data_IF_101904244092
#
_entry.id   IF_101904244092
#
_cell.length_a   1.000
_cell.length_b   1.000
_cell.length_c   1.000
_cell.angle_alpha   90.00
_cell.angle_beta   90.00
_cell.angle_gamma   90.00
#
_symmetry.space_group_name_H-M   'P 1'
#
loop_
_entity.id
_entity.type
_entity.pdbx_description
1 polymer ?
#
# COMPACT_ATOMS: atom_id res chain seq x y z
N UNK A 1 10.14 64.44 17.64
CA UNK A 1 10.33 64.74 16.38
C UNK A 1 10.08 63.24 15.39
N UNK A 2 8.86 63.71 15.03
CA UNK A 2 8.55 64.02 13.41
C UNK A 2 8.35 62.73 12.65
N UNK A 3 6.64 62.85 11.84
CA UNK A 3 6.38 61.62 10.82
C UNK A 3 7.48 61.97 9.87
N UNK A 4 7.37 60.59 9.06
CA UNK A 4 7.54 60.82 7.61
C UNK A 4 6.62 59.46 7.01
N UNK A 5 5.35 59.06 6.93
CA UNK A 5 4.98 58.46 5.63
C UNK A 5 5.74 59.13 4.21
N UNK A 6 5.18 57.74 3.61
CA UNK A 6 4.94 57.62 2.16
C UNK A 6 5.34 56.43 1.48
N UNK A 7 4.72 55.56 0.89
CA UNK A 7 5.62 54.76 0.09
C UNK A 7 5.01 53.73 -0.47
N UNK A 8 3.03 54.06 -0.68
CA UNK A 8 2.26 52.90 -1.49
C UNK A 8 2.42 53.59 -2.78
N UNK A 9 2.68 52.56 -3.66
CA UNK A 9 2.25 52.61 -5.12
C UNK A 9 2.06 51.39 -5.78
N UNK A 10 0.88 50.73 -5.99
CA UNK A 10 0.27 49.36 -7.02
C UNK A 10 -1.03 48.99 -7.05
N UNK A 11 -1.90 49.93 -6.93
CA UNK A 11 -3.36 50.17 -6.84
C UNK A 11 -4.01 49.10 -8.02
N UNK A 12 -4.00 48.18 -8.08
CA UNK A 12 -4.90 47.50 -9.03
C UNK A 12 -6.50 47.71 -9.09
N UNK A 13 -6.98 49.37 -9.85
CA UNK A 13 -7.99 49.79 -9.91
C UNK A 13 -8.57 48.80 -10.88
N UNK A 14 -9.50 47.97 -10.41
CA UNK A 14 -10.43 47.52 -12.13
C UNK A 14 -11.36 46.89 -10.42
N UNK A 15 -12.55 48.48 -11.14
CA UNK A 15 -14.11 48.32 -10.31
C UNK A 15 -14.84 47.24 -10.09
N UNK A 16 -14.80 46.45 -9.00
CA UNK A 16 -15.92 45.21 -8.84
C UNK A 16 -17.64 45.79 -9.54
N UNK A 17 -17.55 45.13 -10.48
CA UNK A 17 -19.06 45.22 -11.13
C UNK A 17 -19.98 44.82 -10.29
N UNK A 18 -21.48 45.95 -9.76
CA UNK A 18 -22.30 45.46 -8.89
C UNK A 18 -22.97 44.30 -8.86
N UNK A 19 -23.66 44.42 -7.46
CA UNK A 19 -24.36 43.56 -6.96
C UNK A 19 -25.84 43.58 -7.61
N UNK A 20 -26.35 42.44 -8.27
CA UNK A 20 -27.56 41.89 -7.57
C UNK A 20 -28.73 42.48 -7.48
N UNK A 21 -29.72 42.54 -8.43
CA UNK A 21 -31.29 43.08 -7.91
C UNK A 21 -32.12 42.24 -8.56
N UNK A 22 -32.83 41.27 -7.74
CA UNK A 22 -34.27 40.36 -7.60
C UNK A 22 -35.44 41.34 -7.17
N UNK A 23 -36.23 41.54 -7.75
CA UNK A 23 -37.49 42.24 -7.35
C UNK A 23 -37.90 43.37 -7.94
N UNK A 24 -39.08 44.13 -8.25
CA UNK A 24 -39.89 44.96 -7.99
C UNK A 24 -40.01 46.07 -9.21
N UNK A 25 -41.39 45.88 -9.91
CA UNK A 25 -42.23 47.28 -10.15
C UNK A 25 -41.83 48.09 -11.53
N UNK A 26 -41.97 48.79 -12.36
CA UNK A 26 -43.42 47.93 -13.39
C UNK A 26 -42.87 48.07 -14.81
N UNK A 27 -43.91 47.64 -15.48
CA UNK A 27 -44.80 48.11 -17.32
C UNK A 27 -44.22 47.24 -18.19
N UNK A 28 -45.24 46.15 -18.42
CA UNK A 28 -45.52 45.67 -19.56
C UNK A 28 -45.58 46.42 -21.09
N UNK A 29 -45.74 45.73 -22.32
CA UNK A 29 -46.41 44.36 -22.58
C UNK A 29 -45.86 43.82 -23.71
N UNK A 30 -45.61 42.47 -24.24
CA UNK A 30 -45.89 41.56 -25.24
C UNK A 30 -44.50 40.97 -25.60
N UNK A 31 -44.32 40.08 -25.52
CA UNK A 31 -45.54 39.13 -26.81
C UNK A 31 -44.93 37.39 -26.60
N UNK A 32 -46.18 36.30 -26.21
CA UNK A 32 -46.00 34.98 -26.68
C UNK A 32 -45.11 33.80 -26.56
N UNK A 33 -44.77 32.58 -26.53
CA UNK A 33 -45.69 31.81 -26.31
C UNK A 33 -45.16 30.39 -25.38
N UNK A 34 -45.61 29.53 -25.04
CA UNK A 34 -45.36 28.12 -24.85
C UNK A 34 -44.95 27.85 -23.69
N UNK A 35 -45.99 26.68 -23.22
CA UNK A 35 -46.04 25.88 -21.96
C UNK A 35 -44.94 24.62 -22.65
N UNK A 36 -44.19 24.03 -21.55
CA UNK A 36 -43.48 22.72 -21.85
C UNK A 36 -42.31 22.04 -20.52
N UNK A 37 -42.83 21.11 -20.01
CA UNK A 37 -42.57 20.52 -18.69
C UNK A 37 -41.39 19.39 -19.05
N UNK A 38 -40.37 19.94 -18.31
CA UNK A 38 -39.52 18.13 -18.05
C UNK A 38 -37.98 18.22 -18.82
N UNK A 39 -36.81 17.46 -18.10
CA UNK A 39 -36.94 16.77 -17.55
C UNK A 39 -35.69 17.15 -16.22
N UNK A 40 -35.80 16.91 -15.00
CA UNK A 40 -34.78 17.09 -14.10
C UNK A 40 -33.53 15.59 -14.35
N UNK A 41 -32.75 15.76 -15.02
CA UNK A 41 -31.69 14.56 -14.90
C UNK A 41 -30.63 14.97 -13.99
N UNK A 42 -30.29 14.21 -13.19
CA UNK A 42 -29.76 13.56 -11.93
C UNK A 42 -28.26 13.53 -12.21
N UNK A 43 -27.85 15.30 -11.70
CA UNK A 43 -26.18 14.81 -11.56
C UNK A 43 -25.96 13.75 -10.03
N UNK A 44 -25.61 12.86 -10.29
CA UNK A 44 -25.05 12.00 -9.64
C UNK A 44 -24.38 11.94 -8.61
N UNK A 45 -25.34 12.03 -7.31
CA UNK A 45 -24.96 11.86 -5.83
C UNK A 45 -24.11 10.75 -5.81
N UNK A 46 -22.90 10.36 -6.31
CA UNK A 46 -22.20 9.66 -5.45
C UNK A 46 -21.40 9.55 -3.74
N UNK A 47 -22.47 8.93 -3.54
CA UNK A 47 -22.63 8.57 -1.60
C UNK A 47 -21.35 9.20 -1.15
N UNK A 48 -21.20 9.83 -0.37
CA UNK A 48 -20.65 10.28 1.14
C UNK A 48 -19.06 11.15 0.71
N UNK A 49 -18.59 11.35 -0.54
CA UNK A 49 -17.21 12.70 -0.65
C UNK A 49 -17.67 13.81 -1.37
N UNK A 50 -17.33 14.46 -0.16
CA UNK A 50 -16.94 15.74 -0.44
C UNK A 50 -15.65 16.30 -1.14
N UNK A 51 -16.37 17.23 -2.12
CA UNK A 51 -16.00 17.79 -3.61
C UNK A 51 -14.15 18.81 -3.14
N UNK A 52 -14.73 18.99 -0.96
CA UNK A 52 -13.36 20.02 -1.15
C UNK A 52 -12.61 19.04 -0.26
N UNK A 53 -10.90 18.90 -0.55
CA UNK A 53 -10.19 18.50 -0.56
C UNK A 53 -10.18 18.95 0.96
N UNK A 54 -9.92 18.00 2.25
CA UNK A 54 -9.65 18.36 3.92
C UNK A 54 -8.25 18.19 3.51
N UNK A 55 -7.56 19.11 4.04
CA UNK A 55 -6.14 19.11 4.45
C UNK A 55 -5.75 19.43 6.11
N UNK A 56 -4.70 18.12 6.61
CA UNK A 56 -4.33 18.47 7.88
C UNK A 56 -4.37 19.57 8.23
N UNK A 57 -4.57 19.74 9.67
CA UNK A 57 -4.61 21.13 10.86
C UNK A 57 -3.17 21.71 10.20
N UNK A 58 -2.31 21.00 9.97
CA UNK A 58 -0.98 21.81 9.73
C UNK A 58 -0.83 22.02 8.24
N UNK A 59 -2.04 21.97 7.46
CA UNK A 59 -1.90 22.64 5.96
C UNK A 59 -1.59 21.31 4.73
N UNK A 60 -0.75 20.06 5.55
CA UNK A 60 -0.22 18.95 4.59
C UNK A 60 -1.27 17.92 3.66
N UNK A 61 -1.34 17.32 2.41
CA UNK A 61 -2.38 16.94 2.26
C UNK A 61 -2.53 15.72 2.41
N UNK A 62 -4.08 15.51 2.89
CA UNK A 62 -4.20 14.02 3.71
C UNK A 62 -3.78 13.17 2.83
N UNK A 63 -3.26 11.97 3.08
CA UNK A 63 -3.27 10.76 2.48
C UNK A 63 -4.72 10.39 1.96
N UNK A 64 -4.83 10.42 1.01
CA UNK A 64 -5.90 9.48 0.40
C UNK A 64 -5.88 8.36 0.94
N UNK A 65 -6.84 7.32 1.73
CA UNK A 65 -7.22 6.29 2.04
C UNK A 65 -7.24 5.52 0.42
N UNK A 66 -6.13 4.68 0.45
CA UNK A 66 -6.04 3.66 -1.14
C UNK A 66 -6.79 2.74 -1.14
N UNK A 67 -7.22 2.10 -1.99
CA UNK A 67 -8.23 0.82 -2.44
C UNK A 67 -6.92 -0.39 -1.64
N UNK A 68 -7.12 -1.35 -1.13
CA UNK A 68 -6.59 -2.39 -0.99
C UNK A 68 -6.70 -3.76 -1.64
N UNK A 69 -7.88 -3.23 -2.72
CA UNK A 69 -7.65 -4.67 -4.17
C UNK A 69 -7.00 -3.94 -5.14
N UNK A 70 -5.67 -4.93 -5.89
CA UNK A 70 -5.02 -4.03 -6.65
C UNK A 70 -5.51 -4.35 -7.81
N UNK A 71 -5.33 -4.21 -9.15
CA UNK A 71 -5.31 -4.85 -10.56
C UNK A 71 -5.46 -6.18 -10.55
N UNK A 72 -6.19 -6.95 -11.26
CA UNK A 72 -6.17 -8.43 -11.50
C UNK A 72 -4.35 -8.55 -12.49
N UNK A 73 -4.37 -7.45 -13.47
CA UNK A 73 -3.00 -7.58 -13.60
C UNK A 73 -1.64 -7.08 -12.79
N UNK A 74 -1.59 -6.11 -11.77
CA UNK A 74 -0.73 -5.98 -10.53
C UNK A 74 -0.27 -6.93 -9.93
N UNK A 75 -0.83 -8.68 -10.21
CA UNK A 75 -0.25 -9.69 -9.76
C UNK A 75 0.60 -10.46 -10.64
N UNK A 76 1.60 -9.90 -10.93
CA UNK A 76 2.46 -11.00 -12.17
C UNK A 76 2.99 -12.26 -11.85
N UNK A 77 3.04 -12.56 -10.74
CA UNK A 77 2.99 -13.90 -9.89
C UNK A 77 1.84 -15.30 -9.76
N UNK A 78 0.48 -14.01 -10.23
CA UNK A 78 -0.68 -14.54 -10.29
C UNK A 78 -0.89 -15.57 -11.81
N UNK A 79 -0.49 -14.99 -12.81
CA UNK A 79 -0.65 -15.08 -14.08
C UNK A 79 0.73 -16.26 -14.34
N UNK A 80 1.83 -16.80 -13.82
CA UNK A 80 2.71 -17.18 -13.53
C UNK A 80 2.37 -18.32 -12.52
N UNK A 81 1.50 -18.64 -12.29
CA UNK A 81 0.76 -19.82 -11.08
C UNK A 81 -0.36 -20.28 -11.83
N UNK A 82 0.44 -21.77 -12.12
CA UNK A 82 -0.74 -22.72 -12.70
C UNK A 82 -1.80 -23.50 -11.57
N UNK A 83 -2.06 -22.46 -10.52
CA UNK A 83 -3.07 -22.95 -9.29
C UNK A 83 -4.20 -22.29 -9.49
N UNK A 84 -5.13 -23.07 -9.77
CA UNK A 84 -6.17 -22.19 -9.86
C UNK A 84 -6.83 -21.80 -8.50
N UNK A 85 -7.53 -20.27 -8.67
CA UNK A 85 -7.52 -19.63 -7.30
C UNK A 85 -9.06 -19.61 -6.49
N UNK A 86 -10.09 -20.74 -7.30
CA UNK A 86 -11.56 -20.55 -7.44
C UNK A 86 -11.18 -22.44 -6.96
N UNK A 87 -11.86 -22.45 -5.22
CA UNK A 87 -11.96 -24.22 -5.07
C UNK A 87 -13.47 -24.13 -5.43
N UNK A 88 -13.91 -25.55 -6.65
CA UNK A 88 -14.84 -25.64 -7.12
C UNK A 88 -15.50 -27.38 -6.32
N UNK A 89 -14.48 -27.70 -6.04
CA UNK A 89 -14.72 -29.08 -5.59
C UNK A 89 -14.93 -29.20 -3.91
N UNK A 90 -15.22 -30.42 -3.52
CA UNK A 90 -15.56 -31.15 -2.04
C UNK A 90 -14.37 -30.96 -1.96
N UNK A 91 -13.78 -30.29 -0.31
CA UNK A 91 -12.76 -30.76 0.12
C UNK A 91 -12.93 -30.59 1.67
N UNK A 92 -12.00 -31.32 2.29
CA UNK A 92 -11.72 -31.31 4.16
C UNK A 92 -11.17 -30.24 4.33
N UNK A 93 -11.46 -29.78 5.41
CA UNK A 93 -10.73 -28.32 5.99
C UNK A 93 -10.04 -28.45 6.01
N UNK A 94 -8.94 -29.49 6.01
CA UNK A 94 -7.49 -29.94 6.29
C UNK A 94 -6.39 -30.16 4.43
N UNK A 95 -7.50 -30.44 3.74
CA UNK A 95 -6.86 -30.14 2.24
C UNK A 95 -7.17 -29.23 2.13
N UNK A 96 -8.18 -28.12 2.57
CA UNK A 96 -8.09 -26.72 1.84
C UNK A 96 -7.26 -26.12 2.36
N UNK A 97 -6.91 -25.97 3.97
CA UNK A 97 -5.83 -26.11 4.34
C UNK A 97 -4.18 -26.13 3.94
N UNK A 98 -4.17 -27.38 3.43
CA UNK A 98 -3.36 -27.90 2.77
C UNK A 98 -3.06 -27.29 1.15
N UNK A 99 -4.53 -26.68 0.34
CA UNK A 99 -4.20 -26.32 -0.56
C UNK A 99 -4.03 -24.66 -1.02
N UNK A 100 -4.44 -24.34 0.31
CA UNK A 100 -3.92 -22.13 0.61
C UNK A 100 -2.84 -22.28 0.91
N UNK A 101 -2.27 -22.88 1.89
CA UNK A 101 -0.93 -23.54 2.18
C UNK A 101 0.11 -22.93 0.94
N UNK A 102 0.13 -24.15 0.26
CA UNK A 102 0.42 -24.66 -0.80
C UNK A 102 0.76 -23.14 -2.27
N UNK A 103 -0.61 -22.75 -2.56
CA UNK A 103 -1.07 -21.44 -3.45
C UNK A 103 -0.03 -20.65 -2.70
N UNK A 104 -0.20 -20.25 -1.50
CA UNK A 104 0.87 -18.72 -1.08
C UNK A 104 2.26 -19.30 -1.10
N UNK A 105 2.59 -20.60 -0.66
CA UNK A 105 4.11 -20.64 -0.70
C UNK A 105 4.59 -20.55 -2.18
N UNK A 106 3.96 -21.16 -3.39
CA UNK A 106 4.04 -20.71 -4.36
C UNK A 106 4.04 -19.72 -4.96
N UNK A 107 2.81 -18.75 -4.75
CA UNK A 107 3.24 -17.28 -5.07
C UNK A 107 4.08 -16.31 -4.67
N UNK A 108 4.56 -16.80 -3.05
CA UNK A 108 5.72 -15.74 -2.60
C UNK A 108 7.41 -16.13 -3.60
N UNK A 109 7.37 -17.77 -3.90
CA UNK A 109 8.24 -18.05 -4.61
C UNK A 109 8.64 -17.33 -6.21
N UNK A 110 7.34 -17.37 -6.95
CA UNK A 110 7.43 -16.44 -8.10
C UNK A 110 7.46 -15.02 -8.07
N UNK A 111 7.52 -14.71 -6.96
CA UNK A 111 7.36 -13.49 -6.38
C UNK A 111 9.29 -13.09 -6.17
N UNK A 112 9.71 -14.09 -5.68
CA UNK A 112 11.45 -13.98 -5.14
C UNK A 112 12.15 -14.08 -6.88
N UNK A 113 11.40 -15.09 -7.26
CA UNK A 113 11.82 -15.70 -8.96
C UNK A 113 12.19 -14.62 -9.60
N UNK A 114 10.66 -13.37 -9.92
CA UNK A 114 10.53 -11.89 -10.71
C UNK A 114 11.23 -11.29 -10.08
N UNK A 115 11.85 -11.24 -9.07
CA UNK A 115 11.86 -10.00 -8.32
C UNK A 115 10.70 -8.70 -7.83
N UNK A 116 10.00 -9.38 -8.14
CA UNK A 116 8.71 -8.52 -8.22
C UNK A 116 8.29 -8.28 -6.49
N UNK A 117 9.26 -7.77 -5.81
CA UNK A 117 8.61 -7.65 -4.11
C UNK A 117 8.29 -6.78 -3.70
N UNK A 118 8.79 -5.51 -4.33
CA UNK A 118 8.35 -4.56 -3.56
C UNK A 118 7.39 -3.72 -4.40
N UNK A 119 6.34 -3.38 -3.26
CA UNK A 119 5.14 -2.78 -3.53
C UNK A 119 5.00 -1.78 -3.97
N UNK A 120 4.26 -1.17 -5.06
CA UNK A 120 4.27 0.07 -5.83
C UNK A 120 4.38 1.41 -4.95
N UNK A 121 5.33 2.66 -5.49
CA UNK A 121 5.70 3.52 -4.67
C UNK A 121 4.55 4.29 -3.53
N UNK A 122 3.52 4.59 -4.35
CA UNK A 122 2.15 5.16 -4.05
C UNK A 122 2.09 4.15 -2.51
N UNK A 123 2.10 2.68 -2.24
CA UNK A 123 1.37 2.11 -0.86
C UNK A 123 2.47 2.10 0.22
N UNK A 124 3.43 2.63 0.61
CA UNK A 124 4.69 2.55 1.06
C UNK A 124 4.56 3.16 2.01
N UNK A 125 4.69 2.74 3.30
CA UNK A 125 5.50 3.16 4.88
C UNK A 125 6.62 4.09 4.43
N UNK A 126 6.87 5.54 5.24
CA UNK A 126 8.26 5.84 5.47
C UNK A 126 9.26 5.00 5.72
N UNK A 127 10.24 4.70 5.00
CA UNK A 127 11.86 3.96 5.52
C UNK A 127 12.35 4.02 6.90
N UNK A 128 12.93 3.37 7.19
CA UNK A 128 13.41 3.29 8.39
C UNK A 128 14.75 3.84 8.19
N UNK A 129 15.28 4.55 9.01
CA UNK A 129 17.23 4.83 9.19
C UNK A 129 17.72 4.06 8.57
N UNK A 130 18.91 4.50 7.67
CA UNK A 130 19.65 3.29 6.97
C UNK A 130 20.54 2.84 8.53
N UNK A 131 20.74 1.13 8.16
CA UNK A 131 21.86 0.62 8.71
C UNK A 131 23.21 -0.05 8.20
N UNK A 132 24.12 0.24 8.81
CA UNK A 132 25.59 0.01 7.60
C UNK A 132 25.88 -1.50 8.41
N UNK A 133 26.70 -2.29 7.55
CA UNK A 133 27.76 -3.14 8.19
C UNK A 133 28.90 -3.39 8.37
N UNK A 134 29.61 -4.22 8.69
CA UNK A 134 31.22 -3.66 8.86
C UNK A 134 31.78 -2.76 7.71
N UNK A 135 31.29 -3.25 6.67
CA UNK A 135 32.11 -2.79 5.32
C UNK A 135 31.68 -1.43 4.90
N UNK A 136 30.79 -0.90 5.88
CA UNK A 136 30.16 0.20 5.67
C UNK A 136 29.35 0.30 4.20
N UNK A 137 28.45 -0.85 4.03
CA UNK A 137 27.37 -1.38 2.94
C UNK A 137 26.05 -1.19 4.08
N UNK A 138 25.69 -0.49 3.20
CA UNK A 138 24.09 -0.07 3.29
C UNK A 138 23.16 -1.54 3.54
N UNK A 139 22.46 -2.01 4.37
CA UNK A 139 22.18 -3.35 5.06
C UNK A 139 20.40 -3.10 4.93
N UNK A 140 20.07 -2.28 5.27
CA UNK A 140 18.59 -2.34 5.00
C UNK A 140 18.14 -1.16 4.10
N UNK A 141 18.06 -1.87 2.82
CA UNK A 141 17.46 -1.17 1.39
C UNK A 141 16.33 -1.59 1.64
N UNK A 142 15.31 -0.92 0.75
CA UNK A 142 14.11 -1.13 0.52
C UNK A 142 13.80 -2.72 0.19
N UNK A 143 14.50 -3.40 -0.85
CA UNK A 143 14.64 -4.41 -1.81
C UNK A 143 14.70 -5.37 -0.55
N UNK A 144 15.86 -5.52 0.20
CA UNK A 144 16.14 -6.33 0.95
C UNK A 144 15.40 -6.65 2.63
N UNK A 145 14.76 -5.74 2.97
CA UNK A 145 13.24 -5.27 4.04
C UNK A 145 12.06 -6.29 3.55
N UNK A 146 11.74 -6.17 1.97
CA UNK A 146 10.54 -6.75 1.58
C UNK A 146 10.72 -8.14 1.44
N UNK A 147 12.26 -8.37 1.08
CA UNK A 147 12.66 -9.93 0.28
C UNK A 147 12.56 -10.50 1.88
N UNK A 148 13.22 -10.05 2.65
CA UNK A 148 13.46 -10.84 4.21
C UNK A 148 12.23 -10.89 4.63
N UNK A 149 10.75 -10.32 4.38
CA UNK A 149 9.75 -10.16 5.07
C UNK A 149 9.13 -11.54 4.24
N UNK A 150 8.88 -11.40 2.82
CA UNK A 150 8.77 -12.55 2.05
C UNK A 150 9.24 -13.95 2.15
N UNK A 151 10.82 -13.93 2.39
CA UNK A 151 11.71 -15.33 2.70
C UNK A 151 10.82 -15.47 4.24
N UNK A 152 10.84 -14.72 5.16
CA UNK A 152 10.08 -15.22 6.47
C UNK A 152 8.96 -15.86 6.49
N UNK A 153 7.80 -15.13 5.74
CA UNK A 153 6.96 -15.46 5.76
C UNK A 153 6.93 -16.59 4.99
N UNK A 154 7.30 -17.10 3.92
CA UNK A 154 7.41 -18.21 3.28
C UNK A 154 8.01 -19.45 4.02
N UNK A 155 9.13 -18.97 4.92
CA UNK A 155 9.40 -20.23 5.99
C UNK A 155 9.06 -20.22 7.17
N UNK A 156 7.96 -19.55 7.30
CA UNK A 156 6.86 -19.80 8.50
C UNK A 156 5.52 -20.91 7.84
N UNK A 157 5.49 -20.98 6.45
CA UNK A 157 4.32 -21.31 5.87
C UNK A 157 4.91 -22.78 5.15
N UNK A 158 6.02 -22.77 4.87
CA UNK A 158 7.10 -24.07 4.49
C UNK A 158 6.83 -25.08 5.83
N UNK A 159 7.30 -24.42 6.69
CA UNK A 159 7.43 -24.91 8.38
C UNK A 159 5.74 -25.93 8.55
N UNK A 160 4.87 -25.12 8.34
CA UNK A 160 3.76 -25.80 9.20
C UNK A 160 3.07 -26.61 7.99
N UNK A 161 3.50 -26.62 6.22
CA UNK A 161 2.62 -27.55 5.48
C UNK A 161 4.04 -28.58 5.84
N UNK A 162 5.32 -28.54 6.23
CA UNK A 162 5.69 -29.72 6.60
C UNK A 162 5.27 -30.53 7.98
N UNK A 163 4.71 -29.98 8.58
CA UNK A 163 3.80 -30.65 9.99
C UNK A 163 2.75 -31.34 9.33
N UNK A 164 1.82 -30.09 8.41
CA UNK A 164 0.60 -31.02 8.39
C UNK A 164 0.08 -31.54 6.57
N UNK A 165 1.06 -32.09 5.83
CA UNK A 165 0.94 -32.55 4.72
C UNK A 165 2.51 -33.84 4.48
N UNK A 166 1.77 -34.73 4.75
CA UNK A 166 2.80 -35.71 4.77
C UNK A 166 3.66 -36.24 3.61
N UNK A 167 4.63 -36.29 3.39
CA UNK A 167 5.49 -36.29 2.27
C UNK A 167 5.85 -34.73 1.40
N UNK A 168 5.71 -33.73 2.15
CA UNK A 168 5.77 -32.33 1.91
C UNK A 168 7.36 -32.10 1.62
N UNK A 169 7.22 -31.76 -0.10
CA UNK A 169 8.84 -31.14 -0.27
C UNK A 169 8.85 -29.76 -0.18
N UNK A 170 9.67 -29.25 0.22
CA UNK A 170 9.71 -27.22 0.10
C UNK A 170 10.17 -27.18 -1.22
N UNK A 171 10.22 -25.86 -1.89
CA UNK A 171 10.60 -25.34 -3.41
C UNK A 171 11.90 -25.46 -2.95
N UNK A 172 12.69 -25.63 -4.18
CA UNK A 172 14.10 -26.25 -4.64
C UNK A 172 14.52 -24.73 -4.03
N UNK A 173 14.12 -23.52 -4.34
CA UNK A 173 14.52 -22.38 -3.83
C UNK A 173 14.57 -21.97 -2.95
N UNK A 174 13.84 -22.59 -1.50
CA UNK A 174 13.87 -22.71 -0.45
C UNK A 174 14.88 -22.93 0.59
N UNK A 175 15.77 -21.91 0.79
CA UNK A 175 16.78 -22.35 1.78
C UNK A 175 16.40 -22.25 3.08
N UNK A 176 16.48 -22.99 4.14
CA UNK A 176 16.31 -22.80 5.84
C UNK A 176 16.58 -21.66 6.26
N UNK A 177 16.84 -21.06 7.28
CA UNK A 177 17.20 -20.03 7.51
C UNK A 177 18.14 -20.79 8.59
N UNK A 178 19.33 -20.38 8.20
CA UNK A 178 20.63 -21.21 9.31
C UNK A 178 20.17 -20.43 10.85
N UNK A 179 20.78 -21.66 11.26
CA UNK A 179 20.24 -21.21 12.88
C UNK A 179 21.79 -19.73 13.83
N UNK A 180 21.17 -19.37 14.24
CA UNK A 180 22.50 -18.27 14.51
C UNK A 180 23.18 -19.50 15.23
N UNK A 181 24.83 -19.03 15.45
CA UNK A 181 25.46 -19.97 15.98
C UNK A 181 25.66 -19.04 17.18
N UNK A 182 25.07 -19.66 18.56
CA UNK A 182 25.62 -19.69 19.85
C UNK A 182 27.36 -19.89 19.90
N UNK A 183 27.75 -19.14 20.30
CA UNK A 183 29.11 -19.19 20.73
C UNK A 183 29.31 -20.14 22.04
N UNK A 184 29.73 -21.17 21.93
CA UNK A 184 29.66 -22.43 23.22
C UNK A 184 30.93 -22.08 23.72
N UNK A 185 31.22 -21.27 24.88
CA UNK A 185 32.53 -21.84 25.40
C UNK A 185 32.90 -22.97 26.05
N UNK A 186 34.27 -23.31 25.53
CA UNK A 186 34.92 -25.03 26.01
C UNK A 186 35.28 -24.66 27.57
N UNK A 187 35.19 -24.68 29.07
CA UNK A 187 36.59 -23.84 29.34
C UNK A 187 37.51 -24.99 29.83
N UNK A 188 38.97 -25.19 28.88
CA UNK A 188 39.19 -25.63 28.91
C UNK A 188 40.64 -25.27 29.89
N UNK A 189 40.29 -24.65 30.13
CA UNK A 189 41.36 -23.82 31.54
C UNK A 189 41.08 -23.99 32.96
N UNK A 190 39.49 -24.50 32.97
CA UNK A 190 39.00 -24.87 34.23
C UNK A 190 38.89 -26.72 34.52
N UNK A 191 38.92 -27.01 33.67
CA UNK A 191 39.30 -28.76 33.34
C UNK A 191 40.25 -29.29 32.23
N UNK A 192 41.68 -29.15 32.37
CA UNK A 192 42.71 -29.57 31.81
C UNK A 192 42.53 -31.02 31.18
N UNK A 193 42.15 -32.05 32.66
CA UNK A 193 42.35 -33.31 32.18
C UNK A 193 41.11 -33.90 31.38
N UNK A 194 39.66 -32.78 30.99
CA UNK A 194 39.04 -34.02 30.20
C UNK A 194 39.32 -33.06 28.42
N UNK A 195 39.18 -34.29 27.85
CA UNK A 195 39.13 -33.85 26.22
C UNK A 195 37.67 -33.62 26.01
N UNK A 196 37.38 -32.79 25.56
CA UNK A 196 36.10 -32.45 25.36
C UNK A 196 36.06 -32.07 23.58
#
# INVERSE_FOLDING_TARGET
MSWRSQGITGSNNIPLGNRRRFGGEDGSPAVEESYSSGPVEGDSLKRGRSPVRELNPDGTKKRKKRNRWGDATDNKAAGLMNLPTAVLGNMTSEQLDAYTLHLRIEEISQKLRINDVVPADGDRSPSPPPQYDNFGRRVNTREYRYKKRLEEERHKLVEKAMKTIPGYHPPSDYRRPTKTQEKVYVPVNDYPEINF
#
